data_IF_647027113618
#
_entry.id   IF_647027113618
#
_cell.length_a   1.000
_cell.length_b   1.000
_cell.length_c   1.000
_cell.angle_alpha   90.00
_cell.angle_beta   90.00
_cell.angle_gamma   90.00
#
_symmetry.space_group_name_H-M   'P 1'
#
loop_
_entity.id
_entity.type
_entity.pdbx_description
1 polymer ?
#
# COMPACT_ATOMS: atom_id res chain seq x y z
N UNK A 1 -34.29 -9.44 -16.28
CA UNK A 1 -35.99 -9.96 -16.65
C UNK A 1 -36.24 -10.94 -15.34
N UNK A 2 -35.64 -11.96 -14.55
CA UNK A 2 -36.19 -12.30 -13.92
C UNK A 2 -36.44 -11.89 -12.03
N UNK A 3 -35.52 -10.51 -12.15
CA UNK A 3 -35.78 -9.55 -10.99
C UNK A 3 -37.13 -9.33 -10.46
N UNK A 4 -37.35 -8.47 -11.49
CA UNK A 4 -39.06 -7.88 -11.20
C UNK A 4 -40.09 -9.02 -10.93
N UNK A 5 -39.73 -9.98 -11.84
CA UNK A 5 -40.89 -11.05 -11.65
C UNK A 5 -40.71 -12.13 -10.68
N UNK A 6 -39.74 -12.30 -9.65
CA UNK A 6 -39.70 -13.05 -8.65
C UNK A 6 -39.78 -11.83 -7.44
N UNK A 7 -39.72 -10.56 -7.67
CA UNK A 7 -40.58 -9.55 -6.57
C UNK A 7 -42.04 -9.75 -6.94
N UNK A 8 -42.34 -9.40 -8.01
CA UNK A 8 -43.74 -9.56 -8.14
C UNK A 8 -44.67 -10.62 -7.40
N UNK A 9 -44.07 -11.76 -7.77
CA UNK A 9 -44.55 -12.93 -7.35
C UNK A 9 -44.10 -13.46 -6.01
N UNK A 10 -43.86 -12.60 -5.07
CA UNK A 10 -43.00 -12.69 -3.67
C UNK A 10 -42.16 -13.52 -3.50
N UNK A 11 -41.17 -13.98 -4.36
CA UNK A 11 -40.14 -15.00 -4.70
C UNK A 11 -39.00 -13.99 -4.04
N UNK A 12 -38.17 -15.00 -3.63
CA UNK A 12 -36.33 -14.60 -3.19
C UNK A 12 -36.16 -13.95 -4.47
N UNK A 13 -35.42 -12.59 -4.59
CA UNK A 13 -34.98 -12.21 -5.86
C UNK A 13 -33.26 -12.28 -5.11
N UNK A 14 -32.66 -13.16 -5.84
CA UNK A 14 -31.24 -12.36 -5.40
C UNK A 14 -30.78 -11.08 -6.17
N UNK A 15 -29.84 -10.58 -5.60
CA UNK A 15 -29.16 -9.17 -6.22
C UNK A 15 -27.69 -9.59 -6.01
N UNK A 16 -27.18 -9.54 -7.09
CA UNK A 16 -25.44 -9.35 -6.31
C UNK A 16 -24.48 -8.37 -6.80
N UNK A 17 -23.95 -7.70 -5.73
CA UNK A 17 -23.05 -6.72 -5.45
C UNK A 17 -22.12 -7.32 -5.66
N UNK A 18 -21.06 -6.52 -6.29
CA UNK A 18 -19.33 -7.02 -6.67
C UNK A 18 -18.93 -5.77 -6.50
N UNK A 19 -18.36 -5.61 -4.82
CA UNK A 19 -17.62 -4.34 -4.79
C UNK A 19 -15.80 -4.65 -4.74
N UNK A 20 -15.19 -3.30 -5.67
CA UNK A 20 -13.89 -3.29 -5.49
C UNK A 20 -13.34 -2.86 -4.16
N UNK A 21 -12.50 -4.46 -3.94
CA UNK A 21 -11.95 -4.78 -2.48
C UNK A 21 -10.42 -4.01 -2.31
N UNK A 22 -10.38 -3.25 -3.49
CA UNK A 22 -9.19 -1.98 -3.55
C UNK A 22 -9.17 -1.47 -2.46
N UNK A 23 -10.10 -0.66 -2.38
CA UNK A 23 -10.70 0.69 -1.36
C UNK A 23 -11.80 -0.47 -0.11
N UNK A 24 -11.22 -0.94 0.52
CA UNK A 24 -12.18 -1.59 1.69
C UNK A 24 -13.00 -0.58 2.26
N UNK A 25 -12.56 0.76 2.67
CA UNK A 25 -13.52 1.79 3.03
C UNK A 25 -14.53 2.15 2.44
N UNK A 26 -14.15 2.45 0.49
CA UNK A 26 -15.56 2.96 0.11
C UNK A 26 -16.24 1.58 -0.09
N UNK A 27 -15.54 0.59 -0.02
CA UNK A 27 -16.49 -0.58 -0.25
C UNK A 27 -17.46 -0.68 0.80
N UNK A 28 -16.64 -0.59 1.49
CA UNK A 28 -18.32 -0.69 3.05
C UNK A 28 -19.04 0.22 2.69
N UNK A 29 -18.85 1.38 2.73
CA UNK A 29 -19.81 3.01 3.10
C UNK A 29 -20.74 2.53 1.73
N UNK A 30 -19.99 2.35 0.49
CA UNK A 30 -21.32 1.80 -0.43
C UNK A 30 -22.15 0.72 0.20
N UNK A 31 -21.14 -0.87 0.64
CA UNK A 31 -22.12 -2.11 1.03
C UNK A 31 -23.35 -1.27 2.06
N UNK A 32 -23.16 -0.12 3.04
CA UNK A 32 -23.92 -0.15 3.98
C UNK A 32 -24.79 0.82 3.64
N UNK A 33 -24.39 1.86 2.63
CA UNK A 33 -25.62 3.42 1.80
C UNK A 33 -26.60 1.78 1.20
N UNK A 34 -26.05 0.79 0.24
CA UNK A 34 -27.46 0.14 -0.63
C UNK A 34 -27.45 -1.11 0.84
N UNK A 35 -26.91 -1.23 1.16
CA UNK A 35 -27.93 -2.08 2.31
C UNK A 35 -29.41 -0.70 3.22
N UNK A 36 -28.94 0.10 3.23
CA UNK A 36 -30.14 1.27 3.91
C UNK A 36 -31.03 1.39 2.30
N UNK A 37 -30.71 1.89 1.29
CA UNK A 37 -31.79 1.66 -0.23
C UNK A 37 -33.09 0.52 0.09
N UNK A 38 -32.22 -0.96 0.40
CA UNK A 38 -32.58 -2.00 0.30
C UNK A 38 -33.73 -2.18 1.48
N UNK A 39 -33.35 -1.59 2.39
CA UNK A 39 -34.44 -1.44 3.50
C UNK A 39 -35.32 -0.58 3.57
N UNK A 40 -34.63 0.55 3.17
CA UNK A 40 -36.26 1.56 2.49
C UNK A 40 -36.91 1.19 1.44
N UNK A 41 -36.52 0.64 0.43
CA UNK A 41 -37.48 -0.01 -0.02
C UNK A 41 -38.53 -1.20 0.13
N UNK A 42 -37.87 -2.02 0.84
CA UNK A 42 -38.07 -3.06 1.44
C UNK A 42 -39.32 -2.63 2.59
N UNK A 43 -39.56 -1.30 3.26
CA UNK A 43 -40.60 -0.35 4.18
C UNK A 43 -41.44 -0.31 3.17
N UNK A 44 -41.11 0.49 1.95
CA UNK A 44 -41.86 1.35 1.22
C UNK A 44 -43.29 -0.07 0.86
N UNK A 45 -42.43 -1.42 0.56
CA UNK A 45 -43.23 -1.95 -0.33
C UNK A 45 -44.33 -2.53 0.57
N UNK A 46 -43.68 -2.64 2.28
CA UNK A 46 -44.33 -3.59 3.80
C UNK A 46 -45.67 -2.44 3.90
N UNK A 47 -45.46 -1.47 3.89
CA UNK A 47 -46.34 -0.10 3.90
C UNK A 47 -48.18 -0.21 3.47
N UNK A 48 -47.77 -1.53 1.98
CA UNK A 48 -49.21 -1.75 1.53
C UNK A 48 -49.54 -3.57 1.71
N UNK A 49 -48.56 -3.94 2.29
CA UNK A 49 -49.29 -5.78 2.99
C UNK A 49 -48.33 -6.77 3.98
N UNK A 50 -49.24 -7.03 4.44
CA UNK A 50 -48.44 -7.97 5.64
C UNK A 50 -47.91 -8.93 5.44
N UNK A 51 -46.34 -9.25 5.49
CA UNK A 51 -45.49 -10.55 6.28
C UNK A 51 -43.84 -9.82 5.49
N UNK A 52 -43.19 -9.46 6.41
CA UNK A 52 -41.73 -9.35 6.40
C UNK A 52 -41.03 -10.37 5.66
N UNK A 53 -40.81 -10.35 4.59
CA UNK A 53 -39.35 -11.14 3.87
C UNK A 53 -38.39 -10.78 4.29
N UNK A 54 -37.77 -11.14 5.29
CA UNK A 54 -36.32 -10.40 5.67
C UNK A 54 -35.46 -10.99 4.67
N UNK A 55 -35.26 -9.31 3.96
CA UNK A 55 -33.96 -9.87 3.42
C UNK A 55 -32.76 -9.89 4.08
N UNK A 56 -32.05 -11.08 3.69
CA UNK A 56 -31.09 -11.37 4.24
C UNK A 56 -29.84 -10.75 3.78
N UNK A 57 -28.88 -9.78 4.00
CA UNK A 57 -27.50 -9.48 2.96
C UNK A 57 -26.71 -10.59 3.23
N UNK A 58 -26.05 -11.06 2.00
CA UNK A 58 -25.02 -12.06 2.58
C UNK A 58 -23.63 -11.62 2.16
N UNK A 59 -22.47 -10.48 2.74
CA UNK A 59 -21.68 -10.45 2.85
C UNK A 59 -20.41 -11.23 2.31
N UNK A 60 -20.36 -11.69 0.92
CA UNK A 60 -18.61 -12.74 0.61
C UNK A 60 -17.61 -11.52 0.47
N UNK A 61 -16.48 -11.61 1.17
CA UNK A 61 -15.37 -11.39 0.79
C UNK A 61 -14.77 -12.14 0.66
N UNK A 62 -14.10 -12.36 -1.17
CA UNK A 62 -13.78 -12.96 -1.79
C UNK A 62 -12.35 -12.98 -1.44
N UNK A 63 -11.45 -12.32 -1.23
CA UNK A 63 -9.89 -12.14 -1.10
C UNK A 63 -9.38 -12.45 0.58
N UNK A 64 -10.82 -12.16 1.33
CA UNK A 64 -10.57 -12.11 2.95
C UNK A 64 -11.70 -11.99 3.68
N UNK A 65 -12.27 -13.08 3.47
CA UNK A 65 -13.80 -13.68 4.27
C UNK A 65 -13.77 -13.35 5.66
N UNK A 66 -12.47 -13.11 6.40
CA UNK A 66 -12.93 -12.95 7.41
C UNK A 66 -12.63 -11.14 8.35
N UNK A 67 -12.36 -10.30 6.94
CA UNK A 67 -11.73 -9.29 7.27
C UNK A 67 -10.75 -8.97 8.03
N UNK A 68 -10.06 -9.90 7.87
CA UNK A 68 -8.54 -9.72 8.64
C UNK A 68 -8.04 -8.45 8.15
N UNK A 69 -7.68 -7.69 9.55
CA UNK A 69 -6.79 -6.41 9.21
C UNK A 69 -5.17 -6.69 8.90
N UNK A 70 -4.09 -7.75 9.65
CA UNK A 70 -3.14 -8.18 8.90
C UNK A 70 -2.84 -8.70 7.70
N UNK A 71 -4.04 -8.84 6.97
CA UNK A 71 -3.61 -8.91 5.01
C UNK A 71 -3.60 -8.21 4.34
N UNK A 72 -4.05 -6.54 4.81
CA UNK A 72 -3.49 -5.23 4.80
C UNK A 72 -2.09 -4.54 5.09
N UNK A 73 -2.31 -4.91 6.33
CA UNK A 73 -1.16 -4.07 7.11
C UNK A 73 0.68 -4.92 6.49
N UNK A 74 0.23 -6.00 6.75
CA UNK A 74 2.08 -6.70 6.46
C UNK A 74 2.27 -6.37 4.65
N UNK A 75 2.10 -6.53 3.90
CA UNK A 75 2.39 -5.79 2.44
C UNK A 75 2.41 -4.50 2.46
N UNK A 76 1.65 -3.54 3.32
CA UNK A 76 1.84 -2.20 3.19
C UNK A 76 2.96 -2.28 4.33
N UNK A 77 3.69 -2.65 5.20
CA UNK A 77 4.71 -3.03 6.31
C UNK A 77 6.11 -3.15 5.51
N UNK A 78 5.95 -3.98 3.96
CA UNK A 78 6.94 -4.87 3.14
C UNK A 78 7.50 -2.80 2.67
N UNK A 79 6.39 -2.26 1.97
CA UNK A 79 6.40 -0.98 1.07
C UNK A 79 7.06 0.14 2.58
N UNK A 80 6.58 0.12 3.10
CA UNK A 80 6.85 1.41 4.04
C UNK A 80 8.70 1.12 4.83
N UNK A 81 8.76 -0.18 5.13
CA UNK A 81 10.20 -0.42 5.75
C UNK A 81 10.93 -0.22 5.02
N UNK A 82 10.79 -0.83 3.88
CA UNK A 82 11.70 -0.82 2.39
C UNK A 82 12.11 0.58 2.25
N UNK A 83 10.94 1.30 1.84
CA UNK A 83 11.15 2.94 1.67
C UNK A 83 12.06 3.86 2.48
N UNK A 84 11.46 3.50 4.04
CA UNK A 84 12.43 4.01 5.00
C UNK A 84 13.83 3.44 5.06
N UNK A 85 14.10 2.22 5.57
CA UNK A 85 15.43 1.76 4.97
C UNK A 85 16.60 2.02 3.95
N UNK A 86 15.51 2.13 2.96
CA UNK A 86 16.57 2.59 1.62
C UNK A 86 16.58 3.94 1.18
N UNK A 87 16.09 4.50 1.85
CA UNK A 87 16.18 6.54 1.42
C UNK A 87 17.09 6.55 2.79
N UNK A 88 17.28 6.46 4.17
CA UNK A 88 18.19 6.54 4.46
C UNK A 88 19.70 5.83 4.58
N UNK A 89 19.97 4.72 4.08
CA UNK A 89 20.86 4.73 3.66
C UNK A 89 21.48 5.22 2.65
N UNK A 90 20.75 5.37 1.34
CA UNK A 90 21.12 6.08 0.43
C UNK A 90 21.50 7.41 0.69
N UNK A 91 20.25 8.31 1.06
CA UNK A 91 20.97 9.62 1.57
C UNK A 91 21.48 10.09 2.39
N UNK A 92 22.48 9.22 3.42
CA UNK A 92 23.61 9.29 4.31
C UNK A 92 24.98 8.81 3.62
N UNK A 93 24.64 8.25 2.70
CA UNK A 93 26.02 7.79 1.69
C UNK A 93 26.71 9.29 1.58
N UNK A 94 25.65 9.84 0.69
CA UNK A 94 26.55 10.79 -0.12
C UNK A 94 27.11 12.16 1.18
N UNK A 95 25.69 12.03 1.60
CA UNK A 95 25.90 13.10 2.83
C UNK A 95 27.45 13.04 3.98
N UNK A 96 27.46 11.43 4.12
CA UNK A 96 28.66 11.68 4.91
C UNK A 96 29.75 12.10 4.51
N UNK A 97 29.92 11.20 3.15
CA UNK A 97 31.20 11.72 2.31
C UNK A 97 31.34 13.07 2.05
N UNK A 98 30.50 14.07 1.72
CA UNK A 98 30.69 15.12 1.95
C UNK A 98 30.66 16.08 3.00
N UNK A 99 30.72 15.41 4.01
CA UNK A 99 30.78 16.33 5.61
C UNK A 99 32.16 15.71 5.95
N UNK A 100 32.47 14.40 5.88
CA UNK A 100 34.07 13.88 6.07
C UNK A 100 35.13 14.67 4.54
N UNK A 101 34.53 15.45 3.58
CA UNK A 101 35.27 16.45 2.75
C UNK A 101 35.99 14.95 1.28
N UNK A 102 35.71 14.00 1.59
CA UNK A 102 35.85 12.66 0.59
C UNK A 102 35.05 13.09 -0.48
N UNK A 103 33.95 13.94 -1.24
CA UNK A 103 33.57 13.85 -1.56
C UNK A 103 33.84 14.53 -3.40
N UNK A 104 35.29 15.22 -2.66
CA UNK A 104 35.60 15.80 -3.84
C UNK A 104 36.92 14.69 -4.45
N UNK A 105 37.64 14.08 -3.27
CA UNK A 105 38.26 13.14 -3.95
C UNK A 105 37.55 12.04 -4.95
N UNK A 106 35.81 11.50 -4.17
CA UNK A 106 35.63 10.70 -5.36
C UNK A 106 35.41 11.65 -6.78
N UNK A 107 34.90 12.71 -6.70
CA UNK A 107 35.07 13.70 -8.14
C UNK A 107 36.01 13.56 -9.10
N UNK A 108 37.38 13.37 -8.51
CA UNK A 108 38.43 14.07 -8.85
C UNK A 108 38.57 12.08 -9.52
N UNK A 109 37.90 11.11 -8.78
CA UNK A 109 38.62 10.17 -9.37
C UNK A 109 38.41 9.90 -10.94
N UNK A 110 38.80 8.99 -11.19
CA UNK A 110 39.05 7.86 -12.76
C UNK A 110 37.23 7.34 -13.29
N UNK A 111 36.43 7.61 -12.34
CA UNK A 111 35.09 6.50 -11.78
C UNK A 111 34.41 7.61 -12.97
N UNK A 112 33.49 6.78 -13.49
CA UNK A 112 32.28 7.34 -14.69
C UNK A 112 31.11 7.59 -13.58
N UNK A 113 29.91 8.24 -13.29
CA UNK A 113 28.89 9.14 -12.92
C UNK A 113 28.43 7.66 -12.69
N UNK A 114 27.88 6.62 -13.96
CA UNK A 114 27.10 5.44 -13.36
C UNK A 114 27.61 4.55 -12.42
N UNK A 115 29.55 4.58 -12.12
CA UNK A 115 29.73 3.54 -11.40
C UNK A 115 29.48 3.64 -9.94
N UNK A 116 29.55 5.64 -9.51
CA UNK A 116 29.49 6.02 -8.32
C UNK A 116 28.12 5.54 -8.07
N UNK A 117 27.24 5.48 -8.75
CA UNK A 117 25.57 5.48 -8.60
C UNK A 117 25.30 4.39 -8.61
N UNK A 118 25.93 3.30 -9.17
CA UNK A 118 26.20 1.59 -9.18
C UNK A 118 26.20 1.46 -7.70
N UNK A 119 27.91 1.93 -7.28
CA UNK A 119 28.51 1.78 -6.02
C UNK A 119 27.50 2.08 -4.50
N UNK A 120 26.59 2.94 -5.18
CA UNK A 120 25.45 3.63 -3.55
C UNK A 120 24.13 2.57 -3.61
N UNK A 121 23.91 2.56 -5.23
CA UNK A 121 22.75 1.59 -5.33
C UNK A 121 22.77 0.17 -4.69
N UNK A 122 23.83 -0.60 -5.35
CA UNK A 122 24.12 -1.95 -4.43
C UNK A 122 23.77 -2.26 -3.29
N UNK A 123 24.44 -1.66 -2.67
CA UNK A 123 24.21 -1.71 -0.47
C UNK A 123 23.04 -1.44 -0.38
N UNK A 124 22.26 -0.05 -0.61
CA UNK A 124 20.87 0.38 -0.83
C UNK A 124 20.21 -1.11 -1.31
N UNK A 125 20.35 -1.28 -2.17
CA UNK A 125 19.28 -2.59 -2.74
C UNK A 125 19.52 -4.15 -2.18
N UNK A 126 20.41 -4.80 -0.93
CA UNK A 126 20.37 -5.44 -0.87
C UNK A 126 19.69 -5.12 0.85
N UNK A 127 20.08 -4.45 1.13
CA UNK A 127 19.32 -3.95 2.46
C UNK A 127 17.66 -3.88 2.39
N UNK A 128 17.05 -3.34 1.32
CA UNK A 128 15.92 -3.75 0.67
C UNK A 128 15.40 -4.47 0.51
N UNK A 129 16.10 -5.44 0.00
CA UNK A 129 15.74 -7.02 -0.36
C UNK A 129 16.06 -8.05 0.94
N UNK A 130 16.74 -7.73 1.46
CA UNK A 130 16.59 -8.27 2.93
C UNK A 130 15.77 -8.03 4.08
N UNK A 131 15.12 -6.67 3.83
CA UNK A 131 14.38 -6.03 4.89
C UNK A 131 13.00 -6.72 4.30
N UNK A 132 12.58 -6.77 3.12
CA UNK A 132 11.05 -7.53 2.55
C UNK A 132 11.46 -8.59 2.50
N UNK A 133 12.72 -9.35 2.50
CA UNK A 133 12.36 -10.43 2.68
C UNK A 133 11.65 -11.11 3.91
N UNK A 134 12.66 -10.24 5.33
CA UNK A 134 12.32 -11.18 6.53
C UNK A 134 10.89 -10.25 7.05
N UNK A 135 10.47 -9.49 6.60
CA UNK A 135 8.60 -8.92 6.90
C UNK A 135 8.16 -9.95 6.04
N UNK A 136 8.74 -10.41 5.01
CA UNK A 136 7.43 -11.50 4.02
C UNK A 136 7.42 -12.73 4.63
N UNK A 137 9.04 -12.80 5.46
CA UNK A 137 9.14 -14.62 5.85
C UNK A 137 7.98 -14.31 7.52
N UNK A 138 8.06 -13.30 8.55
CA UNK A 138 7.22 -12.89 9.30
C UNK A 138 5.82 -12.75 9.41
N UNK A 139 5.31 -12.32 8.34
CA UNK A 139 4.24 -12.52 7.39
C UNK A 139 3.54 -14.04 6.69
N UNK A 140 4.24 -14.78 6.32
CA UNK A 140 4.04 -15.85 6.09
C UNK A 140 3.85 -16.87 7.18
N UNK A 141 5.07 -16.44 8.04
CA UNK A 141 5.28 -17.91 8.90
C UNK A 141 4.15 -17.20 10.45
N UNK A 142 4.78 -16.23 11.18
CA UNK A 142 4.02 -15.72 11.81
C UNK A 142 2.80 -15.64 11.79
N UNK A 143 2.09 -14.89 11.07
CA UNK A 143 0.89 -14.54 10.93
C UNK A 143 0.03 -15.31 9.74
N UNK A 144 0.47 -16.16 9.31
CA UNK A 144 0.12 -17.43 7.95
C UNK A 144 -1.07 -16.92 6.96
N UNK A 145 -0.19 -15.41 6.54
CA UNK A 145 -1.10 -14.61 5.48
C UNK A 145 -0.69 -15.85 3.72
N UNK A 146 -1.47 -16.42 3.30
CA UNK A 146 -1.23 -17.04 2.02
C UNK A 146 -0.51 -15.80 1.13
N UNK A 147 0.45 -16.77 1.03
CA UNK A 147 1.45 -16.17 -0.17
C UNK A 147 0.90 -16.70 -1.69
N UNK A 148 -0.30 -16.08 -1.98
CA UNK A 148 -0.52 -16.23 -3.63
C UNK A 148 -0.02 -15.94 -4.86
N UNK A 149 1.41 -15.78 -4.83
CA UNK A 149 2.20 -14.63 -6.01
C UNK A 149 3.48 -15.61 -6.42
N UNK A 150 3.76 -15.15 -7.27
CA UNK A 150 5.05 -15.28 -7.86
C UNK A 150 6.28 -14.68 -7.31
N UNK A 151 7.01 -15.14 -5.86
CA UNK A 151 8.11 -14.57 -5.41
C UNK A 151 9.36 -14.07 -6.63
N UNK A 152 9.69 -14.55 -7.49
CA UNK A 152 10.50 -13.88 -8.59
C UNK A 152 9.91 -12.46 -9.45
N UNK A 153 8.41 -12.61 -9.59
CA UNK A 153 7.82 -11.20 -9.27
C UNK A 153 7.99 -10.38 -8.08
N UNK A 154 7.63 -10.75 -6.99
CA UNK A 154 8.07 -10.09 -5.99
C UNK A 154 9.04 -8.90 -5.61
N UNK A 155 10.39 -10.34 -6.13
CA UNK A 155 12.10 -10.13 -6.42
C UNK A 155 11.75 -8.58 -7.01
N UNK A 156 11.76 -8.69 -8.35
CA UNK A 156 11.92 -7.98 -9.77
C UNK A 156 11.30 -6.78 -9.36
N UNK A 157 9.89 -6.57 -9.04
CA UNK A 157 8.94 -5.42 -8.55
C UNK A 157 10.09 -4.71 -7.42
N UNK A 158 10.45 -5.47 -6.16
CA UNK A 158 11.11 -4.77 -5.00
C UNK A 158 12.99 -4.08 -6.00
N UNK A 159 13.28 -4.87 -6.35
CA UNK A 159 14.71 -4.25 -7.32
C UNK A 159 14.22 -2.90 -7.98
N UNK A 160 13.11 -3.16 -8.81
CA UNK A 160 12.70 -1.58 -9.46
C UNK A 160 12.41 -0.23 -8.70
N UNK A 161 11.42 -1.12 -7.28
CA UNK A 161 11.01 0.22 -6.84
C UNK A 161 12.17 0.74 -5.84
N UNK A 162 13.53 -0.17 -5.43
CA UNK A 162 14.16 0.22 -4.88
C UNK A 162 15.36 1.04 -5.62
N UNK A 163 15.76 1.04 -6.61
CA UNK A 163 16.22 1.58 -7.85
C UNK A 163 15.46 3.27 -7.73
N UNK A 164 14.18 2.96 -7.47
CA UNK A 164 13.60 4.33 -7.43
C UNK A 164 13.78 5.45 -6.35
N UNK A 165 13.63 4.41 -5.28
CA UNK A 165 13.93 4.93 -3.82
C UNK A 165 15.85 5.85 -3.72
N UNK A 166 16.41 4.92 -4.50
CA UNK A 166 17.70 5.35 -4.23
C UNK A 166 18.11 6.59 -5.16
N UNK A 167 16.91 6.57 -6.38
CA UNK A 167 17.01 8.13 -7.16
C UNK A 167 16.42 8.74 -5.99
N UNK A 168 15.58 9.46 -5.54
CA UNK A 168 15.07 9.87 -4.62
C UNK A 168 16.31 10.14 -2.98
N UNK A 169 16.76 9.29 -2.76
CA UNK A 169 17.34 9.23 -1.23
C UNK A 169 18.89 10.10 -2.09
N UNK A 170 19.10 9.81 -2.79
CA UNK A 170 20.80 10.53 -3.62
C UNK A 170 20.33 11.69 -4.14
N UNK A 171 18.93 12.20 -4.31
CA UNK A 171 18.56 13.58 -5.05
C UNK A 171 18.60 14.38 -3.21
N UNK A 172 17.89 13.82 -2.09
CA UNK A 172 17.94 14.30 -1.00
C UNK A 172 19.60 14.60 -0.45
N UNK A 173 20.12 13.76 -0.72
CA UNK A 173 21.99 13.87 -0.04
C UNK A 173 22.60 14.56 -0.67
N UNK A 174 22.39 14.79 -2.04
CA UNK A 174 22.71 15.84 -2.82
C UNK A 174 22.58 17.73 -2.57
N UNK A 175 21.19 17.81 -1.58
CA UNK A 175 21.01 19.12 -0.73
C UNK A 175 21.35 19.14 -0.03
N UNK A 176 21.77 18.07 0.98
CA UNK A 176 22.31 17.85 2.02
C UNK A 176 23.65 18.48 2.65
N UNK A 177 24.06 19.44 3.42
CA UNK A 177 25.48 19.78 3.72
C UNK A 177 26.05 18.28 4.60
N UNK A 178 24.85 17.96 5.39
CA UNK A 178 25.71 17.01 6.71
C UNK A 178 24.75 15.55 6.43
N UNK A 179 25.00 14.75 7.38
CA UNK A 179 24.52 13.49 7.68
C UNK A 179 22.90 13.58 8.65
N UNK A 180 23.30 14.99 9.54
CA UNK A 180 22.01 15.10 10.34
C UNK A 180 20.67 15.95 9.29
N UNK A 181 21.35 16.68 8.61
CA UNK A 181 20.19 17.51 7.36
C UNK A 181 19.41 15.98 6.62
N UNK A 182 20.46 15.36 6.42
CA UNK A 182 20.00 14.45 5.12
C UNK A 182 18.91 13.44 5.67
N UNK A 183 19.25 12.94 6.79
CA UNK A 183 18.26 11.91 7.94
C UNK A 183 16.65 12.95 8.20
N UNK A 184 16.99 14.57 8.30
CA UNK A 184 15.44 15.29 8.51
C UNK A 184 14.91 15.56 7.15
N UNK A 185 15.47 15.50 5.82
CA UNK A 185 15.17 15.47 4.33
C UNK A 185 14.17 14.29 4.05
N UNK A 186 14.66 12.81 4.86
CA UNK A 186 14.40 11.98 4.30
C UNK A 186 12.97 11.92 4.91
N UNK A 187 13.20 12.35 6.38
CA UNK A 187 11.63 12.19 7.49
C UNK A 187 10.81 13.76 6.33
N UNK A 188 11.07 14.68 5.82
CA UNK A 188 10.46 15.51 5.71
C UNK A 188 9.58 15.58 4.17
N UNK A 189 10.31 14.17 3.33
CA UNK A 189 9.63 13.70 2.30
C UNK A 189 8.72 12.68 2.23
N UNK A 190 9.11 12.27 3.13
CA UNK A 190 8.23 10.65 3.59
C UNK A 190 7.34 10.58 4.33
N UNK A 191 7.25 11.81 5.17
CA UNK A 191 5.98 12.05 5.99
C UNK A 191 4.51 12.30 5.26
N UNK A 192 4.73 13.20 3.82
CA UNK A 192 4.14 13.80 3.37
C UNK A 192 3.55 12.31 2.02
N UNK A 193 5.06 11.39 1.70
CA UNK A 193 4.70 10.23 1.35
C UNK A 193 3.89 9.39 1.51
N UNK A 194 3.60 9.06 2.88
CA UNK A 194 3.20 8.11 3.63
C UNK A 194 2.03 8.49 3.26
N UNK A 195 1.36 9.71 3.89
CA UNK A 195 0.01 10.52 4.48
C UNK A 195 -0.53 9.77 2.91
N UNK A 196 -0.01 10.91 1.76
CA UNK A 196 -0.96 10.93 0.42
C UNK A 196 -1.10 9.43 0.22
N UNK A 197 -0.24 8.38 0.53
CA UNK A 197 -0.29 6.90 -0.57
C UNK A 197 -1.69 6.59 0.04
N UNK A 198 -2.43 6.82 0.83
CA UNK A 198 -3.88 5.80 0.70
C UNK A 198 -3.75 5.43 2.15
N UNK A 199 -2.87 5.13 2.64
CA UNK A 199 -1.99 3.86 3.34
C UNK A 199 -2.98 4.41 5.19
N UNK A 200 -2.63 5.38 5.55
CA UNK A 200 -2.62 6.20 6.58
C UNK A 200 -4.19 6.46 6.59
N UNK A 201 -4.55 7.46 5.31
CA UNK A 201 -5.72 8.37 5.80
C UNK A 201 -6.55 7.87 3.72
N UNK A 202 -7.73 7.12 3.49
CA UNK A 202 -8.24 7.10 2.63
C UNK A 202 -8.14 8.01 1.55
N UNK A 203 -7.34 8.19 0.72
CA UNK A 203 -7.61 9.15 -0.81
C UNK A 203 -9.18 9.91 -0.46
N UNK A 204 -10.07 9.50 -0.65
CA UNK A 204 -11.74 9.56 -1.06
C UNK A 204 -11.95 10.80 0.05
N UNK A 205 -11.20 10.57 1.29
CA UNK A 205 -11.51 11.47 2.48
C UNK A 205 -10.45 12.90 2.11
N UNK A 206 -9.67 13.10 1.32
CA UNK A 206 -8.82 13.62 1.33
C UNK A 206 -9.62 15.30 0.72
N UNK A 207 -9.65 16.79 1.03
CA UNK A 207 -10.35 17.68 0.89
C UNK A 207 -9.57 17.53 -0.89
N UNK A 208 -10.10 18.37 -2.00
CA UNK A 208 -9.61 18.91 -3.24
C UNK A 208 -9.61 20.08 -3.47
#
# INVERSE_FOLDING_TARGET
ADFSRNLDNYQTAPLQLLLDGRNSNSAQIAANYLQQIVKNYQQELLEGKAKPNNSELVVRNWYNPNLDYKWFVVPSLIAMITTIGVMIVTSLSVAREREQGTLDQLLVSPLATWQIFVGKAVPALIVATLQATIVLAIGIWAYQIPFAGSLLLFYFTMVIYGLSLVGFGLLISSLCATQQQAFIGVFVFMMPAILLSGYVSPVENMPV
#
